data_IF_945300704151
#
_entry.id   IF_945300704151
#
_cell.length_a   1.000
_cell.length_b   1.000
_cell.length_c   1.000
_cell.angle_alpha   90.00
_cell.angle_beta   90.00
_cell.angle_gamma   90.00
#
_symmetry.space_group_name_H-M   'P 1'
#
loop_
_entity.id
_entity.type
_entity.pdbx_description
1 polymer ?
#
# COMPACT_ATOMS: atom_id res chain seq x y z
N UNK A 1 -35.95 45.94 -1.43
CA UNK A 1 -35.74 45.67 -0.20
C UNK A 1 -35.35 43.91 0.04
N UNK A 2 -36.44 43.35 -0.35
CA UNK A 2 -36.32 41.98 -0.39
C UNK A 2 -35.49 40.94 -1.79
N UNK A 3 -35.27 41.66 -2.63
CA UNK A 3 -34.20 41.32 -3.69
C UNK A 3 -32.91 41.72 -2.96
N UNK A 4 -32.44 42.63 -2.15
CA UNK A 4 -31.40 42.55 -1.40
C UNK A 4 -31.01 41.96 -0.28
N UNK A 5 -32.09 41.48 0.62
CA UNK A 5 -32.12 40.01 1.32
C UNK A 5 -32.10 38.66 1.00
N UNK A 6 -32.64 38.37 -0.38
CA UNK A 6 -32.18 37.94 -1.37
C UNK A 6 -30.52 37.17 -1.05
N UNK A 7 -30.39 38.24 -1.93
CA UNK A 7 -28.38 38.33 -2.37
C UNK A 7 -27.34 38.10 -1.24
N UNK A 8 -28.10 38.62 -0.05
CA UNK A 8 -27.33 38.75 0.82
C UNK A 8 -27.66 37.45 1.74
N UNK A 9 -28.71 36.55 1.73
CA UNK A 9 -28.81 35.35 2.09
C UNK A 9 -27.88 34.18 1.02
N UNK A 10 -28.16 34.29 -0.15
CA UNK A 10 -27.32 33.36 -1.37
C UNK A 10 -25.48 33.87 -1.03
N UNK A 11 -25.29 35.09 -1.17
CA UNK A 11 -23.75 35.09 -0.56
C UNK A 11 -23.56 34.04 1.11
N UNK A 12 -24.28 34.63 2.28
CA UNK A 12 -24.16 33.52 3.38
C UNK A 12 -24.31 32.80 3.15
N UNK A 13 -24.82 31.84 2.68
CA UNK A 13 -25.17 30.60 2.79
C UNK A 13 -23.71 29.80 1.57
N UNK A 14 -23.67 30.72 0.67
CA UNK A 14 -22.27 30.19 -0.26
C UNK A 14 -20.54 30.31 1.05
N UNK A 15 -20.92 31.19 1.43
CA UNK A 15 -19.30 31.55 2.74
C UNK A 15 -19.36 30.19 3.70
N UNK A 16 -20.90 29.80 4.05
CA UNK A 16 -21.00 28.82 5.04
C UNK A 16 -20.48 27.34 4.07
N UNK A 17 -20.90 27.18 3.04
CA UNK A 17 -20.85 26.12 2.32
C UNK A 17 -19.10 25.69 2.26
N UNK A 18 -18.87 26.69 1.52
CA UNK A 18 -16.92 27.08 1.41
C UNK A 18 -16.53 26.48 3.01
N UNK A 19 -16.37 27.07 3.86
CA UNK A 19 -15.98 26.68 5.22
C UNK A 19 -16.64 25.90 5.94
N UNK A 20 -17.47 25.14 5.85
CA UNK A 20 -17.86 23.47 5.97
C UNK A 20 -16.92 22.91 4.80
N UNK A 21 -16.59 22.95 3.99
CA UNK A 21 -15.87 21.85 3.10
C UNK A 21 -14.63 21.87 3.53
N UNK A 22 -13.98 23.34 3.69
CA UNK A 22 -12.55 23.37 4.08
C UNK A 22 -12.45 22.94 5.40
N UNK A 23 -13.37 23.16 6.75
CA UNK A 23 -13.50 22.28 7.46
C UNK A 23 -13.55 20.43 7.55
N UNK A 24 -13.99 20.45 6.42
CA UNK A 24 -14.26 18.78 6.67
C UNK A 24 -12.88 18.35 6.04
N UNK A 25 -12.35 19.25 4.68
CA UNK A 25 -10.96 18.66 4.52
C UNK A 25 -9.90 19.11 5.26
N UNK A 26 -10.21 19.88 6.38
CA UNK A 26 -9.02 19.93 6.88
C UNK A 26 -9.01 18.94 8.15
N UNK A 27 -10.17 18.51 8.83
CA UNK A 27 -10.77 17.20 9.42
C UNK A 27 -10.09 15.84 8.61
N UNK A 28 -10.61 15.74 7.83
CA UNK A 28 -9.85 14.48 6.94
C UNK A 28 -8.54 14.36 6.63
N UNK A 29 -7.73 15.13 6.70
CA UNK A 29 -6.24 15.34 5.91
C UNK A 29 -5.44 15.11 7.90
N UNK A 30 -6.02 15.53 9.00
CA UNK A 30 -6.01 15.53 9.94
C UNK A 30 -5.80 14.02 10.58
N UNK A 31 -6.98 13.21 10.48
CA UNK A 31 -7.34 12.05 10.83
C UNK A 31 -6.71 10.73 10.34
N UNK A 32 -5.97 11.15 9.01
CA UNK A 32 -5.12 10.37 8.64
C UNK A 32 -3.64 9.83 9.28
N UNK A 33 -3.71 10.35 9.98
CA UNK A 33 -2.55 10.24 11.08
C UNK A 33 -2.49 9.62 12.19
N UNK A 34 -2.99 8.05 11.92
CA UNK A 34 -2.88 7.50 12.80
C UNK A 34 -1.40 6.69 13.21
N UNK A 35 -0.84 7.49 14.77
CA UNK A 35 0.67 6.30 14.37
C UNK A 35 0.05 5.02 16.11
N UNK A 36 0.98 3.80 15.61
CA UNK A 36 1.23 2.62 16.38
C UNK A 36 -0.24 1.94 15.89
N UNK A 37 -1.06 2.23 14.73
CA UNK A 37 -2.11 1.60 14.28
C UNK A 37 -1.40 -0.11 14.18
N UNK A 38 -2.83 -0.77 14.07
CA UNK A 38 -2.56 -2.28 13.54
C UNK A 38 -2.26 -2.19 12.34
N UNK A 39 -1.39 -3.13 12.21
CA UNK A 39 -0.81 -3.06 10.39
C UNK A 39 -0.22 -1.96 10.15
N UNK A 40 0.33 -1.44 10.44
CA UNK A 40 0.96 -0.37 9.78
C UNK A 40 2.06 -0.27 9.19
N UNK A 41 2.26 -0.38 7.99
CA UNK A 41 3.08 -0.58 6.63
C UNK A 41 4.68 0.48 6.76
N UNK A 42 3.93 2.11 7.30
CA UNK A 42 4.84 2.37 7.83
C UNK A 42 6.14 2.63 9.03
N UNK A 43 5.29 1.63 9.97
CA UNK A 43 6.51 1.33 11.20
C UNK A 43 6.92 -0.46 10.88
N UNK A 44 8.37 -0.24 9.75
CA UNK A 44 8.30 -1.95 9.34
C UNK A 44 9.41 -2.45 11.14
N UNK A 45 9.23 -3.96 10.90
CA UNK A 45 9.42 -4.39 11.99
C UNK A 45 10.87 -5.50 11.62
N UNK A 46 11.06 -5.74 10.05
CA UNK A 46 11.57 -6.85 9.90
C UNK A 46 11.90 -6.04 8.35
N UNK A 47 13.43 -7.35 8.06
CA UNK A 47 14.29 -6.89 7.44
C UNK A 47 13.81 -6.35 5.79
N UNK A 48 12.42 -7.36 5.20
CA UNK A 48 11.53 -7.26 4.46
C UNK A 48 10.85 -6.19 4.34
N UNK A 49 10.06 -5.62 5.50
CA UNK A 49 9.06 -4.32 5.84
C UNK A 49 10.25 -3.18 4.79
N UNK A 50 11.51 -3.38 5.69
CA UNK A 50 12.62 -2.24 5.84
C UNK A 50 12.54 -2.17 4.14
N UNK A 51 12.99 -3.25 3.51
CA UNK A 51 13.27 -2.69 1.73
C UNK A 51 11.65 -2.18 1.36
N UNK A 52 10.37 -3.16 1.87
CA UNK A 52 9.01 -2.13 1.09
C UNK A 52 9.26 -0.59 1.70
N UNK A 53 9.65 -0.27 2.97
CA UNK A 53 9.18 1.33 3.44
C UNK A 53 10.23 1.84 2.54
N UNK A 54 11.53 1.43 2.33
CA UNK A 54 12.47 2.52 1.78
C UNK A 54 11.89 2.42 0.21
N UNK A 55 11.25 1.80 -0.20
CA UNK A 55 10.65 1.99 -1.77
C UNK A 55 9.57 2.93 -1.65
N UNK A 56 8.64 2.61 -0.64
CA UNK A 56 7.55 4.07 -0.59
C UNK A 56 7.74 4.98 -0.45
N UNK A 57 9.33 5.45 0.19
CA UNK A 57 9.93 6.65 0.73
C UNK A 57 10.18 7.34 -0.80
N UNK A 58 10.35 6.44 -1.69
CA UNK A 58 11.02 7.03 -3.06
C UNK A 58 9.48 7.36 -3.64
N UNK A 59 8.65 6.36 -3.77
CA UNK A 59 7.60 6.49 -4.88
C UNK A 59 6.07 7.61 -4.15
N UNK A 60 5.97 7.55 -3.05
CA UNK A 60 4.97 8.23 -2.33
C UNK A 60 5.23 10.10 -2.83
N UNK A 61 6.68 10.36 -2.37
CA UNK A 61 6.99 11.91 -2.72
C UNK A 61 6.88 12.05 -3.92
N UNK A 62 7.41 11.36 -4.94
CA UNK A 62 7.11 11.03 -6.86
C UNK A 62 6.24 11.53 -6.71
N UNK A 63 5.19 10.28 -6.63
CA UNK A 63 3.48 10.37 -7.00
C UNK A 63 2.94 11.82 -6.60
N UNK A 64 2.82 12.33 -4.71
CA UNK A 64 2.51 13.46 -4.24
C UNK A 64 3.07 14.87 -5.61
N UNK A 65 3.97 14.75 -5.67
CA UNK A 65 4.39 15.70 -6.90
C UNK A 65 3.57 16.50 -7.72
N UNK A 66 3.60 14.49 -8.72
CA UNK A 66 3.03 14.61 -9.83
C UNK A 66 1.67 15.20 -9.55
N UNK A 67 0.92 14.33 -8.24
CA UNK A 67 -0.73 14.72 -7.90
C UNK A 67 -0.97 16.02 -7.66
N UNK A 68 -0.06 16.89 -7.32
CA UNK A 68 -0.46 17.97 -6.83
C UNK A 68 -0.21 18.84 -7.84
N UNK A 69 0.53 18.52 -8.90
CA UNK A 69 0.44 19.43 -10.25
C UNK A 69 -0.46 18.96 -11.25
N UNK A 70 -0.63 17.88 -11.00
CA UNK A 70 -1.92 17.46 -12.29
C UNK A 70 -3.52 18.22 -11.52
N UNK A 71 -3.59 18.21 -10.59
CA UNK A 71 -4.73 18.29 -9.66
C UNK A 71 -4.46 19.94 -9.68
N UNK A 72 -3.69 20.62 -9.53
CA UNK A 72 -3.52 22.03 -9.48
C UNK A 72 -4.02 22.71 -11.28
N UNK A 73 -3.09 22.06 -11.84
CA UNK A 73 -3.60 22.29 -13.48
C UNK A 73 -4.64 21.94 -13.55
N UNK A 74 -5.87 20.63 -13.13
CA UNK A 74 -7.22 20.95 -13.35
C UNK A 74 -7.89 22.33 -12.86
N UNK A 75 -7.84 22.53 -12.07
CA UNK A 75 -8.67 23.09 -10.72
C UNK A 75 -8.23 24.65 -11.82
N UNK A 76 -7.31 24.79 -12.22
CA UNK A 76 -6.92 26.03 -12.95
C UNK A 76 -7.43 25.93 -14.19
N UNK A 77 -7.43 24.74 -14.90
CA UNK A 77 -8.41 24.57 -16.26
C UNK A 77 -9.65 24.80 -15.75
N UNK A 78 -10.29 23.97 -14.96
CA UNK A 78 -11.80 24.32 -14.45
C UNK A 78 -11.99 26.03 -14.11
N UNK A 79 -11.01 26.54 -13.36
CA UNK A 79 -11.28 28.13 -13.08
C UNK A 79 -11.37 28.66 -14.42
N UNK A 80 -10.37 28.70 -15.10
CA UNK A 80 -10.16 29.22 -16.39
C UNK A 80 -10.88 28.96 -17.39
N UNK A 81 -11.77 28.10 -17.64
CA UNK A 81 -12.22 28.02 -19.14
C UNK A 81 -13.88 27.41 -18.72
N UNK A 82 -14.14 28.00 -17.51
CA UNK A 82 -15.66 27.52 -17.82
C UNK A 82 -16.58 28.67 -18.01
N UNK A 83 -17.31 28.06 -19.21
CA UNK A 83 -18.08 29.20 -20.12
C UNK A 83 -18.60 30.43 -19.39
N UNK A 84 -18.34 31.82 -19.72
CA UNK A 84 -19.23 32.81 -18.92
C UNK A 84 -19.53 33.37 -20.13
N UNK A 85 -19.77 32.90 -21.61
CA UNK A 85 -20.42 33.88 -22.91
C UNK A 85 -19.27 34.11 -23.12
N UNK A 86 -18.17 33.96 -23.23
CA UNK A 86 -16.38 34.21 -23.86
C UNK A 86 -16.74 33.88 -25.18
N UNK A 87 -16.09 34.20 -25.94
CA UNK A 87 -15.80 34.03 -27.61
C UNK A 87 -15.12 32.42 -27.78
N UNK A 88 -14.85 31.89 -28.89
CA UNK A 88 -14.42 30.72 -28.70
C UNK A 88 -13.26 31.09 -29.22
N UNK A 89 -12.35 30.34 -28.22
CA UNK A 89 -11.08 31.12 -28.30
C UNK A 89 -10.19 30.21 -29.63
N UNK A 90 -8.93 30.80 -29.97
CA UNK A 90 -8.26 30.20 -31.46
C UNK A 90 -7.98 28.92 -31.26
N UNK A 91 -7.94 27.90 -32.22
CA UNK A 91 -8.11 27.15 -32.44
C UNK A 91 -6.16 26.44 -32.48
N UNK A 92 -5.59 25.37 -31.70
CA UNK A 92 -4.13 25.31 -32.06
C UNK A 92 -4.31 23.58 -31.91
N UNK A 93 -3.06 23.28 -32.87
CA UNK A 93 -3.03 22.18 -33.57
C UNK A 93 -1.57 21.33 -33.17
N UNK A 94 -1.64 21.18 -31.75
CA UNK A 94 -0.36 20.69 -31.11
C UNK A 94 0.70 21.59 -31.21
N UNK A 95 1.39 21.23 -29.95
CA UNK A 95 2.79 21.93 -30.23
C UNK A 95 4.10 20.54 -29.97
N UNK A 96 4.35 20.03 -30.77
CA UNK A 96 5.71 18.52 -30.99
C UNK A 96 6.17 18.66 -29.54
N UNK A 97 6.57 19.97 -29.45
CA UNK A 97 8.17 20.16 -28.46
C UNK A 97 7.70 19.76 -26.95
N UNK A 98 6.30 20.16 -26.45
CA UNK A 98 5.61 20.42 -25.36
C UNK A 98 4.79 18.55 -25.07
N UNK A 99 4.52 17.80 -26.41
CA UNK A 99 4.02 16.64 -26.05
C UNK A 99 5.44 15.42 -25.98
N UNK A 100 6.53 15.57 -26.50
CA UNK A 100 8.27 15.21 -26.23
C UNK A 100 8.15 15.95 -24.65
N UNK A 101 8.25 17.06 -24.58
CA UNK A 101 8.14 16.77 -23.32
C UNK A 101 7.44 16.20 -21.92
N UNK A 102 5.95 16.46 -22.32
CA UNK A 102 5.13 15.74 -21.29
C UNK A 102 5.02 13.84 -21.24
N UNK A 103 6.15 13.05 -22.58
CA UNK A 103 6.09 11.80 -22.72
C UNK A 103 7.37 11.61 -21.93
N UNK A 104 8.43 12.60 -22.05
CA UNK A 104 9.75 12.28 -21.84
C UNK A 104 9.73 12.08 -20.56
N UNK A 105 9.31 13.28 -19.38
CA UNK A 105 9.34 13.19 -18.23
C UNK A 105 8.81 12.16 -17.23
N UNK A 106 7.43 11.88 -17.63
CA UNK A 106 7.37 10.52 -16.97
C UNK A 106 7.24 9.70 -17.47
N UNK A 107 8.24 9.40 -18.40
CA UNK A 107 8.97 7.99 -18.62
C UNK A 107 10.08 8.01 -17.59
N UNK A 108 11.00 9.19 -17.46
CA UNK A 108 12.15 9.11 -16.65
C UNK A 108 11.74 9.01 -15.43
N UNK A 109 10.79 9.17 -14.79
CA UNK A 109 10.03 9.43 -13.57
C UNK A 109 10.13 7.36 -13.52
N UNK A 110 9.27 7.22 -14.68
CA UNK A 110 9.17 5.62 -14.03
C UNK A 110 10.48 4.50 -14.18
N UNK A 111 11.47 5.28 -14.74
CA UNK A 111 12.25 4.66 -15.43
C UNK A 111 13.05 4.55 -14.01
N UNK A 112 13.10 5.73 -13.32
CA UNK A 112 13.92 5.84 -11.76
C UNK A 112 13.30 4.34 -10.91
N UNK A 113 11.76 4.81 -10.52
CA UNK A 113 11.18 3.67 -9.77
C UNK A 113 11.88 3.05 -10.07
N UNK A 114 11.19 2.37 -11.30
CA UNK A 114 11.36 0.79 -12.08
C UNK A 114 12.63 0.54 -11.97
N UNK A 115 13.80 1.24 -11.60
CA UNK A 115 15.30 0.69 -11.27
C UNK A 115 15.29 0.08 -9.62
N UNK A 116 14.69 0.74 -8.55
CA UNK A 116 14.59 0.59 -7.44
C UNK A 116 13.57 -0.90 -6.86
N UNK A 117 12.43 -0.71 -7.73
CA UNK A 117 11.25 -1.63 -7.78
C UNK A 117 12.02 -3.22 -8.18
N UNK A 118 12.91 -2.97 -9.35
CA UNK A 118 13.76 -4.64 -9.33
C UNK A 118 14.40 -4.89 -8.64
N UNK A 119 15.24 -3.82 -8.06
CA UNK A 119 15.76 -4.25 -7.18
C UNK A 119 15.24 -5.00 -5.75
N UNK A 120 14.48 -4.49 -5.47
CA UNK A 120 13.89 -4.94 -4.64
C UNK A 120 12.92 -5.88 -4.44
N UNK A 121 12.27 -6.11 -5.92
CA UNK A 121 11.73 -7.92 -6.09
C UNK A 121 13.04 -8.63 -5.65
N UNK A 122 14.21 -8.54 -6.47
CA UNK A 122 15.35 -9.36 -6.21
C UNK A 122 15.79 -9.88 -4.97
N UNK A 123 15.71 -8.63 -3.98
CA UNK A 123 15.85 -8.91 -2.44
C UNK A 123 14.79 -9.60 -2.08
N UNK A 124 13.89 -8.97 -2.24
CA UNK A 124 12.76 -9.71 -1.35
C UNK A 124 12.73 -11.45 -1.53
N UNK A 125 12.77 -11.82 -3.09
CA UNK A 125 12.97 -13.01 -3.67
C UNK A 125 14.41 -13.80 -3.09
N UNK A 126 15.06 -13.07 -2.53
CA UNK A 126 16.59 -14.16 -2.08
C UNK A 126 15.94 -14.75 -0.77
N UNK A 127 16.14 -16.31 -0.76
CA UNK A 127 15.67 -16.93 -0.06
C UNK A 127 17.20 -17.74 0.67
N UNK A 128 18.16 -17.82 0.06
CA UNK A 128 19.51 -18.39 0.52
C UNK A 128 19.76 -18.56 1.82
N UNK A 129 19.41 -17.16 2.41
CA UNK A 129 19.97 -17.07 3.93
C UNK A 129 18.89 -17.33 4.77
N UNK A 130 18.03 -18.28 4.55
CA UNK A 130 17.31 -19.10 5.62
C UNK A 130 17.69 -19.96 6.38
N UNK A 131 17.20 -19.87 7.96
CA UNK A 131 17.74 -20.65 8.66
C UNK A 131 16.57 -21.50 9.30
N UNK A 132 15.14 -20.90 9.23
CA UNK A 132 14.17 -21.84 9.29
C UNK A 132 12.63 -21.94 8.33
N UNK A 133 12.33 -23.30 8.23
CA UNK A 133 11.30 -23.17 7.17
C UNK A 133 9.94 -23.83 7.97
N UNK A 134 8.79 -23.13 7.43
CA UNK A 134 7.64 -23.03 8.22
C UNK A 134 6.40 -23.35 6.64
N UNK A 135 5.85 -24.35 6.96
CA UNK A 135 4.57 -24.28 6.17
C UNK A 135 3.23 -23.90 6.78
N UNK A 136 2.81 -22.76 5.61
CA UNK A 136 1.72 -21.79 5.94
C UNK A 136 0.49 -22.67 5.02
N UNK A 137 -0.43 -22.88 5.74
CA UNK A 137 -1.61 -23.41 4.84
C UNK A 137 -2.40 -22.91 4.74
N UNK A 138 -3.25 -22.12 4.08
CA UNK A 138 -4.82 -21.37 3.95
C UNK A 138 -5.91 -22.30 3.87
N UNK A 139 -6.75 -22.06 4.86
CA UNK A 139 -8.25 -22.64 4.83
C UNK A 139 -9.43 -21.75 4.98
N UNK A 140 -10.40 -21.37 5.00
CA UNK A 140 -11.53 -21.09 5.41
C UNK A 140 -12.10 -21.32 6.36
N UNK A 141 -12.11 -20.52 7.99
CA UNK A 141 -10.95 -19.13 7.30
C UNK A 141 -10.25 -19.21 8.68
N UNK A 142 -9.37 -19.92 8.42
CA UNK A 142 -7.87 -20.07 9.18
C UNK A 142 -6.83 -20.32 9.01
N UNK A 143 -5.67 -19.93 9.38
CA UNK A 143 -4.37 -20.67 9.04
C UNK A 143 -3.84 -21.35 9.58
N UNK A 144 -3.08 -22.73 8.92
CA UNK A 144 -2.51 -23.51 9.69
C UNK A 144 -0.73 -23.50 9.40
N UNK A 145 -0.46 -23.94 10.56
CA UNK A 145 1.08 -23.72 10.67
C UNK A 145 2.05 -25.00 10.84
N UNK A 146 2.58 -25.22 9.97
CA UNK A 146 3.22 -26.61 10.16
C UNK A 146 4.99 -26.25 10.59
N UNK A 147 5.37 -26.68 11.49
CA UNK A 147 6.95 -26.68 12.07
C UNK A 147 7.46 -28.30 11.52
N UNK A 148 8.31 -28.05 10.82
CA UNK A 148 8.60 -29.63 10.42
C UNK A 148 9.89 -29.91 11.37
N UNK A 149 10.21 -31.06 11.94
CA UNK A 149 11.34 -31.32 12.12
C UNK A 149 12.86 -30.12 12.48
N UNK A 150 13.24 -29.13 12.90
CA UNK A 150 14.80 -29.05 12.27
C UNK A 150 15.00 -28.63 13.77
N UNK A 151 16.35 -29.83 13.92
CA UNK A 151 17.43 -29.94 15.07
C UNK A 151 18.00 -28.72 15.75
N UNK A 152 18.52 -27.87 14.43
CA UNK A 152 19.16 -26.48 14.60
C UNK A 152 18.48 -25.66 15.44
N UNK A 153 17.23 -25.45 14.98
CA UNK A 153 16.41 -24.44 15.73
C UNK A 153 15.50 -25.59 16.86
N UNK A 154 15.95 -26.55 17.73
CA UNK A 154 15.73 -27.05 18.73
C UNK A 154 14.08 -27.61 18.34
N UNK A 155 13.89 -27.68 17.34
CA UNK A 155 12.20 -28.58 16.83
C UNK A 155 12.77 -29.86 16.63
N UNK A 156 12.53 -30.65 17.94
CA UNK A 156 12.92 -32.52 17.42
C UNK A 156 11.82 -33.17 16.98
N UNK A 157 10.59 -32.35 17.06
CA UNK A 157 9.55 -33.43 16.12
C UNK A 157 8.49 -32.23 15.43
N UNK A 158 7.66 -32.45 14.61
CA UNK A 158 6.65 -31.76 14.08
C UNK A 158 5.64 -31.17 14.63
N UNK A 159 5.41 -29.82 14.52
CA UNK A 159 4.62 -29.11 15.44
C UNK A 159 3.56 -28.28 14.64
N UNK A 160 2.39 -28.62 14.33
CA UNK A 160 1.20 -28.56 14.25
C UNK A 160 0.31 -27.18 15.15
N UNK A 161 0.34 -25.74 14.60
CA UNK A 161 -0.40 -24.94 15.41
C UNK A 161 -1.19 -24.30 14.16
N UNK A 162 -2.43 -23.57 14.89
CA UNK A 162 -3.45 -22.85 14.36
C UNK A 162 -3.72 -21.53 14.68
N UNK A 163 -4.06 -20.16 13.88
CA UNK A 163 -4.38 -19.32 14.62
C UNK A 163 -3.15 -18.21 14.55
N UNK A 164 -2.08 -18.47 14.95
CA UNK A 164 -0.37 -17.95 15.47
C UNK A 164 0.79 -18.49 15.00
N UNK A 165 1.20 -17.59 13.91
CA UNK A 165 2.41 -17.84 13.80
C UNK A 165 4.05 -17.44 14.76
N UNK A 166 4.57 -18.49 15.60
CA UNK A 166 5.28 -18.08 16.51
C UNK A 166 6.81 -18.34 15.90
N UNK A 167 7.72 -17.24 15.76
CA UNK A 167 8.83 -17.18 15.00
C UNK A 167 9.83 -16.48 16.23
N UNK A 168 11.45 -17.15 16.25
CA UNK A 168 11.99 -16.52 16.90
C UNK A 168 12.82 -15.03 16.40
N UNK A 169 13.14 -14.25 17.29
CA UNK A 169 13.41 -13.24 16.81
C UNK A 169 15.10 -12.72 16.59
N UNK A 170 15.16 -12.21 15.08
CA UNK A 170 16.43 -11.69 14.43
C UNK A 170 16.77 -13.37 13.56
N UNK A 171 16.03 -14.16 13.37
CA UNK A 171 15.92 -15.70 12.35
C UNK A 171 15.19 -15.28 11.31
N UNK A 172 15.83 -15.56 9.96
CA UNK A 172 15.17 -15.46 8.78
C UNK A 172 14.86 -16.84 8.42
N UNK A 173 13.15 -16.47 8.37
CA UNK A 173 11.97 -17.44 8.35
C UNK A 173 11.32 -17.66 7.07
N UNK A 174 11.79 -18.99 6.42
CA UNK A 174 11.30 -19.19 4.90
C UNK A 174 9.66 -19.72 5.21
N UNK A 175 8.60 -19.26 4.80
CA UNK A 175 7.14 -19.72 4.69
C UNK A 175 6.60 -20.20 3.48
N UNK A 176 6.60 -21.73 3.53
CA UNK A 176 6.13 -22.10 2.43
C UNK A 176 4.80 -22.01 2.18
N UNK A 177 4.26 -21.47 1.28
CA UNK A 177 2.18 -21.10 1.39
C UNK A 177 1.70 -21.91 0.33
N UNK A 178 0.79 -22.34 0.75
CA UNK A 178 -0.22 -23.39 0.30
C UNK A 178 -1.77 -22.97 0.38
N UNK A 179 -2.31 -22.99 -0.32
CA UNK A 179 -4.18 -23.80 -0.02
C UNK A 179 -4.55 -24.99 0.08
N UNK A 180 -5.66 -25.42 0.95
CA UNK A 180 -6.28 -26.61 0.69
C UNK A 180 -8.02 -26.09 0.16
N UNK A 181 -7.99 -25.12 -0.26
CA UNK A 181 -9.46 -24.55 -0.98
C UNK A 181 -9.67 -23.83 -1.59
N UNK A 182 -10.02 -22.55 -1.37
CA UNK A 182 -9.68 -21.23 -2.16
C UNK A 182 -8.01 -20.49 -2.11
N UNK A 183 -7.66 -19.44 -2.77
CA UNK A 183 -6.65 -18.79 -2.90
C UNK A 183 -6.80 -17.87 -1.77
N UNK A 184 -5.96 -17.43 -1.06
CA UNK A 184 -5.71 -16.44 0.48
C UNK A 184 -4.36 -15.96 0.35
N UNK A 185 -4.55 -14.53 0.82
CA UNK A 185 -3.24 -13.94 0.65
C UNK A 185 -2.60 -13.64 2.20
N UNK A 186 -1.15 -13.90 2.60
CA UNK A 186 -1.05 -13.55 3.58
C UNK A 186 0.09 -12.36 3.98
N UNK A 187 -0.14 -12.20 4.93
CA UNK A 187 0.18 -10.80 4.63
C UNK A 187 0.16 -9.97 6.60
N UNK A 188 1.69 -9.95 7.03
CA UNK A 188 1.87 -9.38 7.89
C UNK A 188 2.47 -7.81 7.79
N UNK A 189 1.76 -6.85 7.64
CA UNK A 189 2.30 -5.69 7.31
C UNK A 189 3.64 -5.25 7.49
N UNK A 190 3.76 -5.32 9.46
CA UNK A 190 4.88 -4.97 10.08
C UNK A 190 6.45 -5.81 9.42
N UNK A 191 6.25 -7.02 8.93
CA UNK A 191 7.42 -8.00 8.97
C UNK A 191 7.59 -8.10 7.26
N UNK A 192 6.30 -7.68 6.26
CA UNK A 192 6.91 -8.24 4.99
C UNK A 192 5.30 -7.68 4.17
N UNK A 193 5.65 -7.82 2.95
CA UNK A 193 4.76 -7.67 1.66
C UNK A 193 4.14 -9.10 1.75
N UNK A 194 2.63 -8.78 1.24
CA UNK A 194 1.70 -10.26 0.94
C UNK A 194 2.26 -10.92 -0.18
N UNK A 195 1.98 -12.14 0.34
CA UNK A 195 1.96 -13.33 -1.15
C UNK A 195 0.88 -14.23 -1.00
N UNK A 196 0.56 -14.68 -2.57
CA UNK A 196 -0.49 -15.79 -2.19
C UNK A 196 -0.41 -17.07 -2.07
N UNK A 197 -1.34 -17.42 -0.95
CA UNK A 197 -1.48 -19.02 -0.84
C UNK A 197 -2.08 -19.54 -2.13
N UNK A 198 -1.73 -20.24 -2.75
CA UNK A 198 -2.81 -20.84 -3.79
C UNK A 198 -3.25 -22.31 -4.13
N UNK A 199 -3.54 -22.66 -4.06
CA UNK A 199 -4.18 -24.32 -3.81
C UNK A 199 -3.20 -25.44 -4.89
N UNK A 200 -2.53 -26.29 -4.76
CA UNK A 200 -2.00 -26.94 -5.54
C UNK A 200 -0.49 -26.46 -6.09
N UNK A 201 0.07 -25.16 -5.72
CA UNK A 201 1.05 -23.98 -5.43
C UNK A 201 1.61 -24.05 -4.41
N UNK A 202 3.07 -24.25 -3.69
CA UNK A 202 3.91 -23.39 -2.96
C UNK A 202 4.77 -22.28 -3.48
N UNK A 203 4.28 -21.18 -2.82
CA UNK A 203 5.12 -19.92 -3.06
C UNK A 203 5.84 -19.73 -1.69
N UNK A 204 6.71 -19.11 -1.24
CA UNK A 204 7.98 -18.80 -0.93
C UNK A 204 7.87 -17.57 -0.49
N UNK A 205 7.85 -17.25 0.77
CA UNK A 205 7.60 -15.90 1.45
C UNK A 205 8.85 -15.87 2.87
N UNK A 206 9.92 -15.00 2.25
CA UNK A 206 10.93 -14.43 3.53
C UNK A 206 10.21 -13.62 4.34
N UNK A 207 10.27 -13.34 5.59
CA UNK A 207 10.39 -13.10 6.64
C UNK A 207 11.23 -12.78 8.14
N UNK A 208 11.48 -11.83 8.64
CA UNK A 208 12.37 -11.86 10.05
C UNK A 208 11.33 -10.70 11.06
N UNK A 209 11.59 -11.19 12.26
CA UNK A 209 10.98 -10.12 13.04
C UNK A 209 12.54 -9.42 14.29
N UNK A 210 13.00 -8.03 13.97
CA UNK A 210 13.87 -7.17 14.54
C UNK A 210 14.06 -7.42 16.07
N UNK A 211 12.45 -7.70 16.45
CA UNK A 211 12.30 -7.30 17.52
C UNK A 211 11.09 -7.90 18.07
N UNK A 212 11.26 -8.46 19.78
CA UNK A 212 9.80 -8.94 20.52
C UNK A 212 8.60 -8.18 20.11
N UNK A 213 7.23 -8.88 19.63
CA UNK A 213 6.38 -8.41 19.35
C UNK A 213 4.88 -9.09 19.27
N UNK A 214 3.97 -9.04 19.22
CA UNK A 214 2.93 -9.38 18.23
C UNK A 214 2.46 -8.52 17.19
N UNK A 215 2.72 -9.39 16.52
CA UNK A 215 2.34 -8.39 14.81
C UNK A 215 1.31 -9.09 14.08
N UNK A 216 0.07 -7.81 14.17
CA UNK A 216 -1.21 -8.66 13.49
C UNK A 216 -1.03 -8.46 11.83
N UNK A 217 -1.55 -9.62 11.24
CA UNK A 217 -1.69 -10.28 10.11
C UNK A 217 -3.04 -10.30 9.42
N UNK A 218 -3.08 -10.48 8.46
CA UNK A 218 -4.81 -10.57 7.58
C UNK A 218 -4.84 -11.43 6.34
N UNK A 219 -5.54 -11.79 5.91
CA UNK A 219 -5.55 -12.38 4.56
C UNK A 219 -6.21 -11.24 3.31
N UNK A 220 -5.55 -10.82 2.58
CA UNK A 220 -5.56 -10.20 1.67
C UNK A 220 -6.18 -10.48 -0.31
N UNK A 221 -7.17 -12.08 0.34
CA UNK A 221 -7.39 -12.12 -0.98
C UNK A 221 -9.20 -12.47 -0.75
N UNK A 222 -10.00 -12.53 -1.33
CA UNK A 222 -10.88 -12.95 -1.84
C UNK A 222 -11.31 -14.07 -1.58
N UNK A 223 -11.46 -14.84 0.17
CA UNK A 223 -11.41 -16.58 0.41
C UNK A 223 -13.01 -16.28 1.27
N UNK A 224 -13.70 -15.49 1.41
CA UNK A 224 -15.27 -15.99 1.81
C UNK A 224 -15.52 -14.31 2.62
N UNK A 225 -15.89 -15.24 3.78
CA UNK A 225 -16.70 -14.44 5.00
C UNK A 225 -15.75 -13.17 5.63
N UNK A 226 -14.91 -13.57 6.23
CA UNK A 226 -13.70 -12.99 7.45
C UNK A 226 -12.49 -14.09 7.38
N UNK A 227 -11.83 -13.66 7.27
CA UNK A 227 -10.08 -14.20 7.55
C UNK A 227 -9.21 -13.16 7.84
N UNK A 228 -9.24 -13.77 9.24
CA UNK A 228 -7.37 -12.69 10.01
C UNK A 228 -6.46 -13.16 10.39
#
# INVERSE_FOLDING_TARGET
EKAMDIVNNVKASSHRIRNSIATIFGVVVLAGCATNAPQDTWQPKGENAQIINNLQWIVFPMAGVVGVLVFAFAAYTFWKFTDRGQPIPSQSHGKPIVEIILTIIPALILTVVGVFTFRGIFELANTEDTEMIINVTGQQWWWEYDYPAQSEQGITQPIISSGQLVIPVGTKVLLRETSRDVIHSYWIPALNGKKDAVPGRINLLRLQADKPGIFAGQCTEFCGLSHA
#
